data_IF_293238073004
#
_entry.id   IF_293238073004
#
_cell.length_a   1.000
_cell.length_b   1.000
_cell.length_c   1.000
_cell.angle_alpha   90.00
_cell.angle_beta   90.00
_cell.angle_gamma   90.00
#
_symmetry.space_group_name_H-M   'P 1'
#
loop_
_entity.id
_entity.type
_entity.pdbx_description
1 polymer ?
#
# COMPACT_ATOMS: atom_id res chain seq x y z
N UNK A 1 -13.69 -34.42 19.56
CA UNK A 1 -12.71 -33.95 18.75
C UNK A 1 -11.44 -34.53 19.02
N UNK A 2 -10.24 -34.51 18.49
CA UNK A 2 -9.01 -35.25 18.29
C UNK A 2 -8.10 -33.54 19.15
N UNK A 3 -7.84 -34.01 20.18
CA UNK A 3 -7.21 -33.23 20.89
C UNK A 3 -6.10 -32.61 20.39
N UNK A 4 -5.67 -31.42 19.81
CA UNK A 4 -4.70 -30.50 18.86
C UNK A 4 -3.65 -30.91 19.97
N UNK A 5 -2.37 -30.75 19.54
CA UNK A 5 -0.91 -31.48 19.97
C UNK A 5 -0.24 -29.63 19.62
N UNK A 6 1.11 -29.90 19.99
CA UNK A 6 1.78 -28.71 19.76
C UNK A 6 2.74 -28.52 18.27
N UNK A 7 2.84 -29.91 17.92
CA UNK A 7 3.36 -30.15 15.83
C UNK A 7 1.93 -29.64 15.44
N UNK A 8 0.80 -29.61 15.51
CA UNK A 8 -0.35 -28.82 15.01
C UNK A 8 -0.21 -27.57 14.61
N UNK A 9 0.60 -26.66 14.99
CA UNK A 9 0.92 -25.52 15.41
C UNK A 9 2.27 -24.82 15.07
N UNK A 10 2.94 -25.56 15.89
CA UNK A 10 4.33 -24.73 15.99
C UNK A 10 5.06 -25.29 15.09
N UNK A 11 5.58 -25.06 13.92
CA UNK A 11 6.65 -25.16 13.29
C UNK A 11 8.04 -24.82 13.22
N UNK A 12 9.28 -26.16 12.88
CA UNK A 12 10.32 -26.35 13.33
C UNK A 12 11.07 -25.83 12.02
N UNK A 13 11.51 -24.43 11.57
CA UNK A 13 12.93 -24.55 10.61
C UNK A 13 14.20 -24.27 11.26
N UNK A 14 15.22 -24.71 10.39
CA UNK A 14 16.53 -24.32 10.76
C UNK A 14 16.83 -23.25 9.60
N UNK A 15 17.40 -21.88 10.28
CA UNK A 15 18.00 -20.42 9.60
C UNK A 15 19.29 -21.15 9.39
N UNK A 16 20.30 -21.43 10.11
CA UNK A 16 21.35 -21.85 9.47
C UNK A 16 21.41 -23.00 10.12
N UNK A 17 22.74 -24.02 10.00
CA UNK A 17 23.03 -25.53 10.59
C UNK A 17 22.91 -25.69 11.73
N UNK A 18 22.10 -26.15 12.61
CA UNK A 18 22.12 -26.39 13.93
C UNK A 18 21.83 -24.83 14.47
N UNK A 19 20.75 -23.94 14.18
CA UNK A 19 20.41 -22.83 14.55
C UNK A 19 18.82 -23.19 14.33
N UNK A 20 17.60 -23.84 15.13
CA UNK A 20 16.33 -24.00 15.03
C UNK A 20 16.09 -22.49 15.25
N UNK A 21 14.81 -22.33 14.62
CA UNK A 21 13.50 -21.24 14.64
C UNK A 21 12.31 -22.25 14.68
N UNK A 22 11.37 -21.44 15.43
CA UNK A 22 9.90 -22.22 15.51
C UNK A 22 9.06 -20.86 15.19
N UNK A 23 8.48 -21.16 14.34
CA UNK A 23 7.22 -20.24 14.05
C UNK A 23 5.40 -21.07 14.14
N UNK A 24 4.83 -20.02 14.11
CA UNK A 24 3.92 -20.43 14.51
C UNK A 24 2.90 -18.96 13.51
N UNK A 25 2.04 -19.10 12.96
CA UNK A 25 0.41 -18.30 12.24
C UNK A 25 -0.40 -18.44 13.34
N UNK A 26 -1.22 -17.54 13.99
CA UNK A 26 -2.49 -17.46 14.60
C UNK A 26 -3.77 -17.87 13.65
N UNK A 27 -3.17 -16.89 12.65
CA UNK A 27 -4.32 -16.63 11.50
C UNK A 27 -5.24 -15.48 11.59
N UNK A 28 -6.25 -15.88 11.13
CA UNK A 28 -7.70 -15.13 11.41
C UNK A 28 -8.58 -15.31 10.47
N UNK A 29 -9.66 -14.74 10.39
CA UNK A 29 -11.14 -15.05 9.31
C UNK A 29 -10.65 -14.36 7.87
N UNK A 30 -11.40 -15.18 7.06
CA UNK A 30 -11.53 -14.96 5.81
C UNK A 30 -11.82 -13.33 5.33
N UNK A 31 -11.34 -12.90 4.53
CA UNK A 31 -11.75 -11.24 3.95
C UNK A 31 -12.99 -11.01 3.90
N UNK A 32 -13.42 -10.14 4.81
CA UNK A 32 -14.99 -9.41 5.21
C UNK A 32 -15.54 -10.18 5.92
N UNK A 33 -14.98 -11.54 6.68
CA UNK A 33 -15.94 -12.03 7.74
C UNK A 33 -15.06 -12.28 8.63
N UNK A 34 -16.14 -12.34 9.50
CA UNK A 34 -15.33 -12.61 11.27
C UNK A 34 -14.68 -11.33 11.95
N UNK A 35 -14.21 -11.79 13.18
CA UNK A 35 -13.21 -10.50 13.83
C UNK A 35 -11.71 -10.89 13.84
N UNK A 36 -10.69 -10.77 13.14
CA UNK A 36 -9.51 -10.80 13.38
C UNK A 36 -9.21 -10.78 14.45
N UNK A 37 -9.47 -9.87 15.60
CA UNK A 37 -9.19 -9.53 17.11
C UNK A 37 -9.86 -11.26 18.04
N UNK A 38 -10.38 -11.31 17.54
CA UNK A 38 -11.28 -12.29 18.38
C UNK A 38 -10.72 -13.84 17.92
N UNK A 39 -10.53 -13.90 16.53
CA UNK A 39 -9.33 -15.01 16.29
C UNK A 39 -8.02 -14.84 17.03
N UNK A 40 -7.58 -13.94 17.29
CA UNK A 40 -6.02 -13.46 18.00
C UNK A 40 -6.29 -13.70 19.31
N UNK A 41 -7.23 -13.60 20.37
CA UNK A 41 -7.50 -13.55 21.20
C UNK A 41 -7.83 -15.43 21.93
N UNK A 42 -8.31 -15.99 20.55
CA UNK A 42 -8.71 -17.38 20.70
C UNK A 42 -7.22 -18.14 20.65
N UNK A 43 -6.54 -17.51 19.15
CA UNK A 43 -5.27 -18.31 19.31
C UNK A 43 -4.28 -17.92 20.89
N UNK A 44 -4.26 -16.97 21.05
CA UNK A 44 -3.63 -17.17 22.27
C UNK A 44 -3.96 -17.76 23.92
N UNK A 45 -5.54 -18.20 23.71
CA UNK A 45 -6.09 -19.48 24.83
C UNK A 45 -5.63 -20.61 24.28
N UNK A 46 -5.37 -20.85 22.72
CA UNK A 46 -4.88 -22.50 22.12
C UNK A 46 -3.38 -22.32 22.68
N UNK A 47 -2.60 -21.17 22.45
CA UNK A 47 -0.91 -21.70 22.77
C UNK A 47 -1.05 -21.78 24.63
N UNK A 48 -1.35 -21.11 24.83
CA UNK A 48 -1.28 -20.81 26.72
C UNK A 48 -1.90 -22.60 27.31
N UNK A 49 -3.15 -22.88 26.48
CA UNK A 49 -3.15 -24.39 26.83
C UNK A 49 -2.30 -25.19 26.25
N UNK A 50 -1.26 -25.38 25.23
CA UNK A 50 -0.37 -25.93 24.95
C UNK A 50 1.45 -25.80 25.53
N UNK A 51 0.69 -24.47 26.73
CA UNK A 51 1.59 -24.38 27.76
C UNK A 51 3.18 -23.49 27.11
N UNK A 52 2.51 -22.46 26.64
CA UNK A 52 3.14 -21.33 25.86
C UNK A 52 4.93 -20.52 26.94
N UNK A 53 3.90 -20.69 28.20
CA UNK A 53 4.80 -19.99 29.07
C UNK A 53 5.72 -21.14 29.88
N UNK A 54 5.69 -22.29 29.30
CA UNK A 54 6.40 -23.30 29.66
C UNK A 54 8.01 -23.83 28.81
N UNK A 55 7.36 -23.35 27.22
CA UNK A 55 8.28 -23.47 26.50
C UNK A 55 10.28 -22.81 26.95
N UNK A 56 10.86 -23.45 26.53
CA UNK A 56 12.11 -23.74 26.73
C UNK A 56 13.06 -22.64 25.88
N UNK A 57 12.15 -21.32 25.42
CA UNK A 57 12.29 -20.44 24.29
C UNK A 57 13.15 -18.89 25.32
N UNK A 58 14.37 -18.74 25.07
CA UNK A 58 15.09 -17.45 25.29
C UNK A 58 13.90 -16.27 25.11
N UNK A 59 13.70 -16.28 23.55
CA UNK A 59 12.79 -14.55 23.45
C UNK A 59 11.68 -15.59 22.44
N UNK A 60 10.43 -15.17 22.49
CA UNK A 60 9.54 -15.15 21.52
C UNK A 60 9.20 -13.59 20.96
N UNK A 61 9.21 -13.59 19.52
CA UNK A 61 8.77 -12.48 19.37
C UNK A 61 7.50 -12.63 18.70
N UNK A 62 6.72 -11.73 19.03
CA UNK A 62 5.20 -11.45 18.48
C UNK A 62 5.21 -10.27 17.41
N UNK A 63 5.18 -10.61 16.04
CA UNK A 63 4.46 -9.73 15.17
C UNK A 63 3.43 -9.06 15.23
N UNK A 64 2.38 -8.22 15.65
CA UNK A 64 1.39 -7.78 15.59
C UNK A 64 0.89 -6.55 14.97
N UNK A 65 -0.31 -6.90 13.91
CA UNK A 65 -0.49 -5.34 13.26
C UNK A 65 -1.48 -4.26 14.18
N UNK A 66 -0.02 -3.09 13.65
CA UNK A 66 -0.33 -1.51 14.43
C UNK A 66 -1.37 -0.72 14.40
N UNK A 67 -2.12 -0.83 12.64
CA UNK A 67 -3.11 0.00 12.44
C UNK A 67 -4.20 0.25 13.42
N UNK A 68 -4.62 -0.98 14.20
CA UNK A 68 -5.54 -1.21 15.49
C UNK A 68 -5.22 -1.65 16.47
N UNK A 69 -5.49 -0.80 17.94
CA UNK A 69 -5.20 -1.09 19.17
C UNK A 69 -6.56 -1.43 20.02
N UNK A 70 -7.42 -2.53 19.40
CA UNK A 70 -8.24 -2.32 20.06
C UNK A 70 -8.74 -3.93 20.40
N UNK A 71 -9.77 -4.63 21.50
CA UNK A 71 -10.37 -5.52 21.86
C UNK A 71 -9.16 -6.72 21.69
N UNK A 72 -8.92 -7.61 20.94
CA UNK A 72 -8.40 -8.62 20.47
C UNK A 72 -6.81 -8.43 19.95
N UNK A 73 -6.68 -7.10 19.33
CA UNK A 73 -5.27 -6.82 18.75
C UNK A 73 -4.70 -5.70 20.25
N UNK A 74 -5.36 -5.88 21.02
CA UNK A 74 -4.75 -5.05 22.30
C UNK A 74 -4.46 -6.40 23.06
N UNK A 75 -5.00 -7.54 22.91
CA UNK A 75 -4.13 -8.66 23.90
C UNK A 75 -2.73 -9.12 24.57
N UNK A 76 -1.61 -9.08 23.93
CA UNK A 76 -0.41 -8.97 24.05
C UNK A 76 -0.30 -7.97 24.98
N UNK A 77 -0.53 -6.28 24.84
CA UNK A 77 -0.66 -5.47 26.00
C UNK A 77 -1.58 -5.67 27.32
N UNK A 78 -2.68 -5.71 26.70
CA UNK A 78 -3.99 -6.12 27.62
C UNK A 78 -4.07 -6.54 28.68
N UNK A 79 -3.17 -8.27 28.21
CA UNK A 79 -2.78 -9.60 29.11
C UNK A 79 -1.59 -9.38 29.70
N UNK A 80 -0.47 -8.64 29.57
CA UNK A 80 0.92 -8.62 29.62
C UNK A 80 1.18 -9.69 28.81
N UNK A 81 1.39 -10.49 28.17
CA UNK A 81 1.68 -11.14 27.25
C UNK A 81 3.18 -11.49 26.48
N UNK A 82 3.09 -9.40 26.02
CA UNK A 82 4.56 -9.31 25.83
C UNK A 82 5.02 -8.46 26.99
N UNK A 83 6.34 -9.16 27.07
CA UNK A 83 6.87 -8.08 28.47
C UNK A 83 7.78 -6.76 27.96
N UNK A 84 8.07 -6.86 26.27
CA UNK A 84 8.79 -5.66 25.57
C UNK A 84 8.18 -5.19 24.41
N UNK A 85 7.64 -4.04 23.95
CA UNK A 85 7.16 -3.84 22.86
C UNK A 85 8.08 -2.84 22.05
N UNK A 86 8.64 -2.70 20.80
CA UNK A 86 8.93 -2.42 19.80
C UNK A 86 8.35 -1.94 18.71
N UNK A 87 7.96 -0.64 18.48
CA UNK A 87 7.41 -0.15 17.72
C UNK A 87 8.08 0.29 16.00
N UNK A 88 7.51 -0.17 14.84
CA UNK A 88 7.78 -0.14 13.64
C UNK A 88 7.83 1.20 13.15
N UNK A 89 7.96 2.12 12.57
CA UNK A 89 7.36 3.51 12.51
C UNK A 89 8.14 3.57 10.91
N UNK A 90 7.64 4.30 9.95
CA UNK A 90 7.90 5.24 8.95
C UNK A 90 8.02 6.47 9.43
N UNK A 91 8.86 7.65 7.97
CA UNK A 91 7.89 9.26 8.32
C UNK A 91 6.75 9.68 7.68
N UNK A 92 6.26 8.16 7.25
CA UNK A 92 4.71 9.34 7.18
C UNK A 92 3.86 9.22 8.40
N UNK A 93 2.81 10.46 8.28
CA UNK A 93 1.54 10.66 8.83
C UNK A 93 0.96 9.25 9.75
N UNK A 94 0.46 8.56 8.73
CA UNK A 94 -0.32 7.28 9.26
C UNK A 94 0.32 6.27 10.28
N UNK A 95 1.55 6.02 9.71
CA UNK A 95 3.02 5.33 10.30
C UNK A 95 3.10 5.94 11.83
N UNK A 96 3.26 6.87 11.90
CA UNK A 96 3.36 7.95 13.44
C UNK A 96 2.14 7.97 14.24
N UNK A 97 0.67 8.27 13.33
CA UNK A 97 -0.54 8.50 14.01
C UNK A 97 -0.58 6.41 14.73
N UNK A 98 -0.15 5.50 14.30
CA UNK A 98 -0.53 4.57 14.56
C UNK A 98 0.59 3.79 15.82
N UNK A 99 1.50 4.25 15.65
CA UNK A 99 2.73 4.74 17.13
C UNK A 99 2.35 4.96 17.94
N UNK A 100 1.53 6.32 17.89
CA UNK A 100 1.05 7.30 19.13
C UNK A 100 -0.28 6.78 19.24
N UNK A 101 -0.74 5.77 18.71
CA UNK A 101 -1.95 4.77 19.31
C UNK A 101 -1.54 3.80 20.22
N UNK A 102 -0.76 3.15 19.94
CA UNK A 102 -0.31 2.22 20.51
C UNK A 102 0.66 2.68 22.03
N UNK A 103 1.43 3.61 22.07
CA UNK A 103 1.89 3.74 22.97
C UNK A 103 0.58 5.02 23.60
N UNK A 104 -0.29 5.19 23.49
CA UNK A 104 -1.63 5.80 24.30
C UNK A 104 -2.19 4.29 24.72
N UNK A 105 -2.30 3.48 23.77
CA UNK A 105 -2.63 1.80 24.60
C UNK A 105 -1.41 1.41 25.75
N UNK A 106 -0.25 1.38 25.62
CA UNK A 106 0.38 0.95 26.13
C UNK A 106 0.37 1.69 27.69
N UNK A 107 0.57 3.13 27.60
CA UNK A 107 0.00 3.95 29.27
C UNK A 107 -0.87 3.50 29.90
N UNK A 108 -2.29 3.10 28.97
CA UNK A 108 -3.57 2.95 28.99
C UNK A 108 -3.60 1.81 30.08
N UNK A 109 -3.02 0.42 29.67
CA UNK A 109 -2.98 -0.64 30.38
C UNK A 109 -1.69 -0.62 31.35
N UNK A 110 -0.60 0.04 31.12
CA UNK A 110 -0.14 0.14 32.69
C UNK A 110 -0.69 1.04 33.60
N UNK A 111 -1.48 1.78 33.87
CA UNK A 111 -2.51 2.77 34.45
C UNK A 111 -2.89 1.52 35.24
N UNK A 112 -3.92 0.54 34.54
CA UNK A 112 -4.53 -0.42 35.24
C UNK A 112 -3.52 -1.81 35.71
N UNK A 113 -2.54 -1.47 35.90
CA UNK A 113 -1.50 -2.56 36.29
C UNK A 113 -0.26 -3.77 35.33
N UNK A 114 -0.87 -3.37 34.27
CA UNK A 114 -0.40 -4.23 32.98
C UNK A 114 1.88 -3.72 33.28
N UNK A 115 1.91 -4.77 33.06
CA UNK A 115 3.84 -5.01 33.06
C UNK A 115 4.33 -4.93 32.07
N UNK A 116 3.69 -4.78 30.61
CA UNK A 116 4.13 -4.49 29.48
C UNK A 116 4.88 -2.86 29.44
N UNK A 117 6.29 -3.00 28.62
CA UNK A 117 7.27 -1.88 28.31
C UNK A 117 7.06 -1.36 27.00
N UNK A 118 7.42 -0.22 26.60
CA UNK A 118 7.97 -0.22 25.28
C UNK A 118 9.49 0.51 25.26
N UNK A 119 10.41 -0.35 24.11
CA UNK A 119 11.61 -0.27 24.30
C UNK A 119 11.95 1.14 23.19
N UNK A 120 10.82 1.50 22.34
CA UNK A 120 11.17 1.99 21.19
C UNK A 120 10.89 2.20 20.47
N UNK A 121 11.33 3.06 19.34
CA UNK A 121 11.06 3.02 17.59
C UNK A 121 12.23 2.12 17.06
N UNK A 122 11.70 1.64 16.30
CA UNK A 122 12.61 1.29 15.01
C UNK A 122 11.95 2.16 13.77
N UNK A 123 12.85 3.09 13.22
CA UNK A 123 12.57 3.62 11.97
C UNK A 123 12.96 2.82 10.52
N UNK A 124 11.66 2.18 10.18
CA UNK A 124 12.34 1.58 8.95
C UNK A 124 12.09 1.99 7.38
N UNK A 125 12.62 1.80 6.58
CA UNK A 125 12.33 2.53 5.07
C UNK A 125 12.90 4.08 5.42
N UNK A 126 13.79 4.67 6.25
CA UNK A 126 13.87 5.53 6.73
C UNK A 126 14.42 6.53 5.26
N UNK A 127 13.67 7.57 4.97
CA UNK A 127 14.19 8.27 4.00
C UNK A 127 14.93 9.87 3.86
N UNK A 128 15.23 9.59 5.74
CA UNK A 128 16.19 11.23 5.99
C UNK A 128 15.12 12.12 6.01
N UNK A 129 14.20 12.10 5.69
CA UNK A 129 12.72 13.60 6.42
C UNK A 129 12.64 13.46 7.58
N UNK A 130 13.63 13.11 8.80
CA UNK A 130 13.44 13.73 9.98
C UNK A 130 12.48 13.62 11.18
N UNK A 131 11.60 13.69 10.42
CA UNK A 131 10.04 13.84 10.68
C UNK A 131 9.38 12.30 11.86
N UNK A 132 10.13 11.00 11.68
CA UNK A 132 10.42 10.14 13.04
C UNK A 132 10.94 10.76 14.30
N UNK A 133 12.06 11.57 13.90
CA UNK A 133 13.21 12.33 14.92
C UNK A 133 12.25 13.23 15.69
N UNK A 134 11.69 13.87 14.64
CA UNK A 134 10.48 15.38 15.38
C UNK A 134 9.50 14.35 16.36
N UNK A 135 9.09 13.56 15.56
CA UNK A 135 7.79 12.77 16.91
C UNK A 135 8.98 11.78 18.39
N UNK A 136 10.02 11.16 17.64
CA UNK A 136 10.44 10.66 18.79
C UNK A 136 10.90 11.28 20.08
N UNK A 137 11.61 12.75 19.65
CA UNK A 137 11.67 14.05 20.02
C UNK A 137 10.64 14.36 21.57
N UNK A 138 9.62 14.44 20.67
CA UNK A 138 8.41 14.97 21.38
C UNK A 138 7.26 14.11 22.01
N UNK A 139 7.63 13.14 21.80
CA UNK A 139 6.80 11.85 22.37
C UNK A 139 7.70 11.60 23.15
N UNK A 140 9.17 11.78 23.88
CA UNK A 140 9.87 10.95 24.89
C UNK A 140 10.08 9.52 23.92
N UNK A 141 9.88 8.51 23.20
CA UNK A 141 10.07 7.74 22.97
C UNK A 141 11.72 7.79 22.08
N UNK A 142 12.37 6.82 22.51
CA UNK A 142 13.61 6.75 21.99
C UNK A 142 13.84 5.88 20.21
N UNK A 143 14.48 6.15 19.61
CA UNK A 143 15.08 5.57 18.59
C UNK A 143 16.40 5.05 18.54
N UNK A 144 15.70 3.15 18.61
CA UNK A 144 16.76 1.94 18.64
C UNK A 144 17.56 1.90 17.34
N UNK A 145 17.29 2.05 16.20
CA UNK A 145 17.75 1.91 14.91
C UNK A 145 16.89 2.53 14.15
N UNK A 146 17.87 2.57 12.60
CA UNK A 146 17.51 2.87 11.61
C UNK A 146 18.05 1.87 10.34
N UNK A 147 16.23 1.55 9.53
CA UNK A 147 16.83 0.58 8.30
C UNK A 147 16.69 1.27 7.29
N UNK A 148 17.47 1.50 6.61
CA UNK A 148 17.57 2.47 5.28
C UNK A 148 16.05 1.70 4.14
N UNK A 149 16.09 3.11 3.52
CA UNK A 149 15.24 2.29 2.09
C UNK A 149 16.50 1.53 1.27
N UNK A 150 16.26 0.34 0.55
CA UNK A 150 16.87 -0.24 0.15
C UNK A 150 16.34 -1.18 -1.06
N UNK A 151 16.80 -1.00 -2.19
CA UNK A 151 16.15 -1.86 -3.51
C UNK A 151 16.68 -3.48 -3.62
N UNK A 152 17.71 -3.78 -2.91
CA UNK A 152 17.92 -4.98 -3.56
C UNK A 152 17.75 -5.87 -2.17
N UNK A 153 17.07 -5.13 -0.95
CA UNK A 153 16.20 -6.00 0.30
C UNK A 153 14.79 -6.34 -0.38
N UNK A 154 14.14 -5.33 -1.08
CA UNK A 154 13.30 -5.56 -1.62
C UNK A 154 12.74 -6.52 -2.35
N UNK A 155 13.72 -6.60 -3.42
CA UNK A 155 13.99 -7.49 -4.25
C UNK A 155 14.16 -9.34 -3.47
N UNK A 156 14.98 -9.20 -2.72
CA UNK A 156 15.08 -10.18 -1.63
C UNK A 156 13.72 -10.76 -0.60
N UNK A 157 12.92 -9.25 -0.46
CA UNK A 157 11.75 -9.64 0.14
C UNK A 157 10.65 -10.49 -0.82
N UNK A 158 10.07 -9.56 -1.85
CA UNK A 158 9.65 -10.29 -3.03
C UNK A 158 9.61 -11.71 -3.36
N UNK A 159 10.93 -12.40 -3.03
CA UNK A 159 11.67 -13.55 -3.47
C UNK A 159 11.36 -14.37 -2.31
N UNK A 160 10.60 -14.30 -1.11
CA UNK A 160 10.47 -14.56 0.38
C UNK A 160 12.18 -15.26 0.47
N UNK A 161 13.02 -13.78 0.92
CA UNK A 161 14.06 -14.18 1.15
C UNK A 161 14.49 -13.30 2.79
N UNK A 162 15.51 -13.19 3.25
CA UNK A 162 16.07 -12.23 4.78
C UNK A 162 16.93 -11.83 3.77
N UNK A 163 16.25 -10.50 4.47
CA UNK A 163 17.17 -9.16 4.56
C UNK A 163 19.17 -9.28 5.11
N UNK A 164 18.97 -10.09 5.85
CA UNK A 164 20.35 -10.58 6.43
C UNK A 164 21.52 -11.24 4.99
N UNK A 165 20.59 -11.58 4.23
CA UNK A 165 21.69 -11.78 2.53
C UNK A 165 22.55 -10.14 2.61
N UNK A 166 21.88 -9.43 2.55
CA UNK A 166 22.79 -8.22 2.74
C UNK A 166 23.42 -7.68 3.61
N UNK A 167 24.75 -7.71 3.64
CA UNK A 167 25.88 -7.47 4.75
C UNK A 167 25.74 -6.30 5.74
N UNK A 168 24.82 -5.15 4.88
CA UNK A 168 24.95 -3.46 5.84
C UNK A 168 23.27 -3.83 6.39
N UNK A 169 22.22 -4.89 6.17
CA UNK A 169 20.97 -4.59 6.68
C UNK A 169 21.59 -6.39 8.21
N UNK A 170 22.09 -7.27 7.54
CA UNK A 170 22.78 -8.12 8.52
C UNK A 170 23.25 -7.26 10.06
N UNK A 171 24.57 -6.59 9.55
CA UNK A 171 25.20 -5.32 10.70
C UNK A 171 24.01 -4.90 11.60
N UNK A 172 23.07 -4.53 11.19
CA UNK A 172 22.08 -3.25 11.69
C UNK A 172 21.17 -3.81 12.60
N UNK A 173 20.51 -5.47 12.07
CA UNK A 173 19.71 -6.68 12.79
C UNK A 173 20.68 -7.06 13.68
N UNK A 174 21.95 -7.53 13.61
CA UNK A 174 23.04 -8.37 14.29
C UNK A 174 23.13 -7.43 15.69
N UNK A 175 23.38 -6.00 15.49
CA UNK A 175 23.74 -4.50 16.67
C UNK A 175 22.60 -4.61 17.84
N UNK A 176 21.35 -4.81 16.95
CA UNK A 176 20.34 -4.17 18.02
C UNK A 176 19.45 -5.75 18.68
N UNK A 177 19.65 -6.80 17.65
CA UNK A 177 19.25 -8.32 18.32
C UNK A 177 20.17 -8.08 19.62
N UNK A 178 21.37 -8.31 19.47
CA UNK A 178 22.78 -8.38 20.07
C UNK A 178 22.76 -7.23 21.53
N UNK A 179 21.99 -6.11 21.33
CA UNK A 179 21.50 -5.40 22.37
C UNK A 179 20.44 -5.52 23.16
N UNK A 180 19.68 -6.28 22.39
CA UNK A 180 18.26 -6.67 22.79
C UNK A 180 18.93 -7.95 23.80
N UNK A 181 19.36 -8.58 23.28
CA UNK A 181 19.80 -10.32 24.14
C UNK A 181 20.95 -10.32 25.58
N UNK A 182 21.66 -8.60 25.51
CA UNK A 182 22.41 -8.36 26.78
C UNK A 182 21.87 -7.23 27.57
N UNK A 183 20.09 -7.25 27.12
CA UNK A 183 19.42 -6.39 27.72
C UNK A 183 20.08 -4.87 28.20
N UNK A 184 20.70 -4.11 27.02
CA UNK A 184 21.35 -2.90 26.98
C UNK A 184 20.51 -1.86 26.61
N UNK A 185 19.18 -2.12 26.11
CA UNK A 185 17.87 -1.25 26.20
C UNK A 185 17.06 -0.94 26.80
N UNK A 186 16.87 -0.17 27.59
CA UNK A 186 16.37 0.26 29.23
C UNK A 186 15.10 0.54 28.38
N UNK A 187 13.80 0.16 28.65
CA UNK A 187 12.18 0.50 28.77
C UNK A 187 12.33 1.57 28.76
N UNK A 188 11.41 2.62 27.79
CA UNK A 188 11.31 3.39 27.54
C UNK A 188 10.16 4.15 29.04
N UNK A 189 10.43 4.84 29.99
CA UNK A 189 9.41 4.90 30.97
C UNK A 189 8.74 6.46 30.92
N UNK A 190 10.02 6.98 30.35
CA UNK A 190 9.51 8.83 30.20
C UNK A 190 9.25 9.19 28.98
N UNK A 191 8.07 8.63 28.57
CA UNK A 191 7.28 8.76 27.46
C UNK A 191 6.04 9.65 27.54
N UNK A 192 5.43 10.59 26.98
CA UNK A 192 3.93 11.00 26.75
C UNK A 192 3.53 10.70 25.22
N UNK A 193 2.52 9.92 25.19
CA UNK A 193 1.77 10.05 23.83
C UNK A 193 1.21 11.71 23.31
N UNK A 194 1.68 12.08 22.20
CA UNK A 194 1.42 13.30 21.87
C UNK A 194 -0.64 13.96 21.69
N UNK A 195 -0.79 14.51 22.35
CA UNK A 195 -2.70 14.80 21.76
C UNK A 195 -2.30 15.51 20.49
N UNK A 196 -3.80 15.27 19.59
CA UNK A 196 -4.22 15.77 18.37
C UNK A 196 -2.89 17.00 17.84
N UNK A 197 -3.22 18.44 18.71
CA UNK A 197 -2.70 19.43 18.42
C UNK A 197 -0.98 19.08 18.14
N UNK A 198 -0.72 18.54 19.32
CA UNK A 198 1.05 18.44 19.35
C UNK A 198 1.06 17.50 18.21
N UNK A 199 0.52 16.25 17.97
CA UNK A 199 0.99 15.45 17.07
C UNK A 199 1.27 16.45 15.39
N UNK A 200 -0.10 17.33 15.32
CA UNK A 200 0.15 18.02 14.01
C UNK A 200 1.25 18.49 14.07
N UNK A 201 1.68 19.06 14.97
CA UNK A 201 3.28 20.25 15.45
C UNK A 201 4.52 19.29 14.44
N UNK A 202 4.34 17.91 14.79
CA UNK A 202 5.13 17.25 13.95
C UNK A 202 5.47 17.30 12.45
N UNK A 203 4.85 17.83 12.05
CA UNK A 203 4.63 17.54 10.36
C UNK A 203 3.84 19.45 10.31
N UNK A 204 4.68 20.11 10.99
CA UNK A 204 4.18 21.40 10.59
C UNK A 204 2.56 21.94 10.31
N UNK A 205 1.97 21.15 10.64
CA UNK A 205 0.30 21.31 10.29
C UNK A 205 -0.37 21.50 11.34
N UNK A 206 -1.38 22.25 10.86
CA UNK A 206 -2.47 22.82 11.69
C UNK A 206 -4.12 22.54 10.96
N UNK A 207 -5.03 22.16 11.47
CA UNK A 207 -6.22 22.35 11.02
C UNK A 207 -6.81 23.23 10.79
N UNK A 208 -7.15 23.15 9.76
CA UNK A 208 -7.90 24.38 8.56
C UNK A 208 -9.13 25.21 9.84
N UNK A 209 -9.31 26.43 9.55
CA UNK A 209 -10.49 26.88 10.35
C UNK A 209 -12.20 26.52 9.87
N UNK A 210 -12.54 26.36 10.88
CA UNK A 210 -14.23 25.80 10.90
C UNK A 210 -13.87 24.45 11.77
N UNK A 211 -15.17 24.34 12.53
CA UNK A 211 -15.33 22.60 13.41
C UNK A 211 -16.79 22.13 12.22
N UNK A 212 -16.91 21.01 12.32
CA UNK A 212 -18.18 20.90 11.24
C UNK A 212 -19.42 20.62 12.72
N UNK A 213 -20.58 21.26 12.24
CA UNK A 213 -21.43 21.60 13.58
C UNK A 213 -22.35 19.81 13.12
N UNK A 214 -22.40 19.48 14.58
CA UNK A 214 -23.29 18.59 14.65
C UNK A 214 -24.79 18.69 13.65
N UNK A 215 -25.01 17.78 12.96
CA UNK A 215 -26.58 17.04 12.33
C UNK A 215 -27.67 17.23 13.36
N UNK A 216 -28.24 17.72 13.16
CA UNK A 216 -29.74 17.28 13.86
C UNK A 216 -30.72 16.60 13.07
N UNK A 217 -31.68 15.54 13.77
CA UNK A 217 -32.47 15.03 13.01
C UNK A 217 -32.93 15.45 11.68
N UNK A 218 -33.07 16.85 11.77
CA UNK A 218 -34.08 16.74 10.49
C UNK A 218 -33.08 17.56 9.27
N UNK A 219 -32.07 17.75 9.65
CA UNK A 219 -30.58 17.73 8.59
C UNK A 219 -30.77 16.32 7.87
N UNK A 220 -30.61 15.42 8.69
CA UNK A 220 -30.59 13.68 8.15
C UNK A 220 -31.91 13.11 7.79
N UNK A 221 -33.17 13.60 8.32
CA UNK A 221 -34.51 12.88 7.65
C UNK A 221 -35.94 13.66 7.14
N UNK A 222 -35.45 14.89 7.28
CA UNK A 222 -36.22 16.03 7.40
C UNK A 222 -36.87 16.29 5.78
N UNK A 223 -36.57 15.17 4.45
CA UNK A 223 -37.12 15.07 3.59
C UNK A 223 -36.97 16.52 2.59
N UNK A 224 -36.41 17.77 3.10
CA UNK A 224 -35.76 18.60 2.09
C UNK A 224 -34.80 18.50 1.39
N UNK A 225 -35.57 18.96 0.06
CA UNK A 225 -34.64 18.33 -1.52
C UNK A 225 -33.64 20.08 -1.27
N UNK A 226 -32.16 19.47 -0.66
CA UNK A 226 -31.06 20.46 -0.40
C UNK A 226 -30.90 20.77 -2.55
N UNK A 227 -30.75 21.76 -2.84
CA UNK A 227 -30.76 22.35 -4.15
C UNK A 227 -29.35 22.23 -4.08
N UNK A 228 -28.86 21.29 -4.89
CA UNK A 228 -27.36 20.92 -4.85
C UNK A 228 -26.81 21.76 -5.97
N UNK A 229 -25.79 22.69 -5.40
CA UNK A 229 -24.74 23.35 -6.28
C UNK A 229 -23.66 22.43 -6.68
N UNK A 230 -23.73 22.42 -8.25
CA UNK A 230 -22.34 21.86 -8.23
C UNK A 230 -21.42 22.24 -8.04
N UNK A 231 -20.46 21.51 -7.20
CA UNK A 231 -19.18 22.37 -6.32
C UNK A 231 -17.80 22.06 -7.47
N UNK A 232 -18.22 21.50 -8.51
CA UNK A 232 -16.82 21.68 -10.04
C UNK A 232 -18.02 22.82 -10.94
N UNK A 233 -17.09 23.61 -11.71
CA UNK A 233 -17.73 24.29 -12.35
C UNK A 233 -17.90 23.52 -13.66
N UNK A 234 -18.80 23.41 -14.31
CA UNK A 234 -18.87 22.75 -15.89
C UNK A 234 -17.59 23.05 -16.33
N UNK A 235 -16.31 21.86 -16.27
CA UNK A 235 -15.16 21.77 -16.99
C UNK A 235 -15.76 21.45 -18.13
N UNK A 236 -15.27 22.42 -19.47
CA UNK A 236 -16.08 22.12 -21.06
C UNK A 236 -14.58 20.79 -21.24
N UNK A 237 -15.50 19.65 -21.51
CA UNK A 237 -13.96 18.77 -22.40
C UNK A 237 -13.97 19.34 -23.25
N UNK A 238 -12.58 19.24 -23.62
CA UNK A 238 -11.63 20.45 -23.79
C UNK A 238 -12.01 18.98 -25.76
N UNK A 239 -12.37 19.81 -26.63
CA UNK A 239 -12.88 18.69 -28.09
C UNK A 239 -11.12 18.32 -28.40
N UNK A 240 -11.20 17.04 -28.47
CA UNK A 240 -10.13 16.16 -29.29
C UNK A 240 -9.83 17.01 -30.40
N UNK A 241 -8.39 17.31 -30.46
CA UNK A 241 -8.14 18.39 -31.25
C UNK A 241 -8.10 17.73 -32.58
N UNK A 242 -9.29 18.49 -33.19
CA UNK A 242 -9.13 17.87 -34.82
C UNK A 242 -8.26 18.07 -35.53
N UNK A 243 -7.47 17.56 -36.37
CA UNK A 243 -6.71 17.25 -37.14
C UNK A 243 -6.94 18.20 -38.90
N UNK A 244 -6.68 19.92 -38.69
CA UNK A 244 -6.84 20.68 -39.69
C UNK A 244 -5.71 20.34 -40.87
N UNK A 245 -5.58 19.60 -42.05
CA UNK A 245 -4.88 19.27 -42.94
C UNK A 245 -5.38 20.31 -44.05
N UNK A 246 -4.20 20.85 -44.42
CA UNK A 246 -4.31 22.18 -46.13
C UNK A 246 -4.59 21.03 -46.98
N UNK A 247 -3.80 20.02 -46.95
CA UNK A 247 -3.54 18.86 -48.00
C UNK A 247 -4.84 18.45 -48.35
N UNK A 248 -5.44 18.01 -50.21
CA UNK A 248 -6.20 17.60 -50.53
C UNK A 248 -6.28 15.88 -50.19
N UNK A 249 -5.51 15.54 -50.52
CA UNK A 249 -5.71 14.21 -50.20
C UNK A 249 -5.69 13.54 -48.63
N UNK A 250 -5.08 14.36 -47.95
CA UNK A 250 -4.75 13.95 -46.42
C UNK A 250 -6.11 14.40 -46.07
N UNK A 251 -6.97 15.57 -46.55
CA UNK A 251 -8.23 15.55 -46.21
C UNK A 251 -9.49 14.74 -46.67
N UNK A 252 -8.90 14.08 -47.68
CA UNK A 252 -9.76 12.51 -48.13
C UNK A 252 -9.77 11.85 -47.61
N UNK A 253 -8.65 11.56 -46.89
CA UNK A 253 -8.39 10.69 -46.20
C UNK A 253 -8.99 10.45 -44.76
N UNK A 254 -8.91 12.13 -43.96
CA UNK A 254 -9.80 12.17 -42.98
C UNK A 254 -11.14 11.57 -42.76
N UNK A 255 -12.08 12.47 -44.11
CA UNK A 255 -13.16 12.51 -44.40
C UNK A 255 -13.53 10.75 -44.29
N UNK A 256 -12.78 10.12 -45.14
CA UNK A 256 -13.31 8.65 -45.14
C UNK A 256 -12.81 7.69 -43.62
N UNK A 257 -12.21 8.20 -42.86
CA UNK A 257 -11.51 7.59 -41.99
C UNK A 257 -12.86 8.55 -40.52
N UNK A 258 -13.36 9.25 -40.66
CA UNK A 258 -14.41 9.38 -40.01
C UNK A 258 -16.17 8.91 -40.25
N UNK A 259 -15.89 8.94 -41.68
CA UNK A 259 -17.29 7.88 -42.22
C UNK A 259 -17.26 6.74 -42.01
N UNK A 260 -16.12 5.91 -41.74
CA UNK A 260 -15.96 4.81 -41.07
C UNK A 260 -16.14 4.51 -39.67
N UNK A 261 -15.82 6.06 -38.77
CA UNK A 261 -16.29 6.05 -37.30
C UNK A 261 -14.98 5.79 -36.51
N UNK A 262 -13.80 5.97 -37.27
CA UNK A 262 -12.45 6.30 -36.86
C UNK A 262 -11.75 7.83 -36.25
N UNK A 263 -11.64 8.29 -35.12
CA UNK A 263 -11.48 9.36 -35.15
C UNK A 263 -10.24 10.22 -35.40
N UNK A 264 -9.99 10.70 -36.10
CA UNK A 264 -8.63 11.37 -36.73
C UNK A 264 -7.78 12.04 -35.49
N UNK A 265 -6.75 11.73 -34.74
CA UNK A 265 -5.99 12.42 -33.71
C UNK A 265 -4.95 12.67 -33.92
N UNK A 266 -4.32 12.08 -34.88
CA UNK A 266 -2.83 12.63 -35.64
C UNK A 266 -2.81 11.75 -37.22
N UNK A 267 -2.69 12.67 -38.16
CA UNK A 267 -2.16 12.19 -39.30
C UNK A 267 -1.01 12.27 -40.30
N UNK A 268 0.05 11.55 -40.58
CA UNK A 268 1.28 12.04 -41.25
C UNK A 268 1.45 11.43 -42.04
N UNK A 269 2.33 11.71 -43.39
CA UNK A 269 2.72 11.40 -43.90
C UNK A 269 4.28 11.15 -44.07
N UNK A 270 4.78 9.79 -44.46
CA UNK A 270 6.15 9.28 -44.73
C UNK A 270 6.30 9.04 -45.41
N UNK A 271 7.71 9.14 -46.33
CA UNK A 271 7.91 8.31 -47.59
C UNK A 271 8.21 7.01 -47.97
N UNK A 272 8.55 6.13 -46.63
CA UNK A 272 8.41 4.93 -46.23
C UNK A 272 6.89 4.38 -46.34
N UNK A 273 6.33 4.58 -44.99
CA UNK A 273 5.00 4.48 -44.32
C UNK A 273 3.91 4.62 -45.60
N UNK A 274 4.01 5.60 -46.45
CA UNK A 274 3.35 6.66 -46.63
C UNK A 274 2.36 7.19 -45.49
N UNK A 275 0.82 6.83 -46.25
CA UNK A 275 -0.37 8.14 -45.24
C UNK A 275 -0.26 6.91 -43.43
N UNK A 276 -0.12 7.64 -42.52
CA UNK A 276 -0.43 6.97 -41.44
C UNK A 276 -1.78 7.73 -40.53
N UNK A 277 -2.36 6.93 -40.35
CA UNK A 277 -3.39 7.69 -39.39
C UNK A 277 -3.07 6.91 -37.90
N UNK A 278 -3.65 8.01 -37.08
CA UNK A 278 -3.53 8.20 -35.35
C UNK A 278 -5.08 8.54 -34.71
N UNK A 279 -5.50 7.13 -34.32
CA UNK A 279 -6.70 7.18 -33.54
C UNK A 279 -6.90 7.01 -32.02
N UNK A 280 -6.87 8.04 -31.33
CA UNK A 280 -6.34 8.09 -29.89
C UNK A 280 -4.86 6.87 -29.88
N UNK A 281 -4.73 5.84 -29.24
CA UNK A 281 -3.66 5.01 -29.25
C UNK A 281 -3.40 4.10 -29.91
N UNK A 282 -4.02 3.94 -31.50
CA UNK A 282 -3.62 3.26 -32.48
C UNK A 282 -3.33 3.41 -33.48
N UNK A 283 -2.25 3.02 -34.11
CA UNK A 283 -1.55 3.83 -35.44
C UNK A 283 -2.03 2.46 -36.51
N UNK A 284 -2.58 3.56 -37.82
CA UNK A 284 -3.46 2.99 -39.21
C UNK A 284 -2.01 3.09 -39.88
N UNK A 285 -1.80 2.20 -40.68
CA UNK A 285 -0.49 2.76 -41.90
C UNK A 285 -1.73 2.28 -43.12
N UNK A 286 -2.05 3.36 -44.17
CA UNK A 286 -2.54 3.20 -45.00
C UNK A 286 -1.83 2.93 -46.29
N UNK A 287 -0.02 3.80 -46.81
CA UNK A 287 0.41 3.40 -47.38
C UNK A 287 -0.40 4.14 -48.88
N UNK A 288 -0.16 4.03 -49.99
CA UNK A 288 -0.88 4.86 -51.09
C UNK A 288 -2.09 5.41 -50.52
N UNK A 289 -2.81 6.39 -51.03
CA UNK A 289 -4.34 6.73 -50.95
C UNK A 289 -5.34 6.71 -52.14
N UNK A 290 -4.40 6.10 -53.44
CA UNK A 290 -5.10 5.36 -54.71
C UNK A 290 -6.26 4.45 -54.34
N UNK A 291 -5.32 3.60 -53.15
CA UNK A 291 -6.52 2.50 -52.98
C UNK A 291 -7.14 2.36 -51.43
N UNK A 292 -7.19 3.91 -51.38
CA UNK A 292 -7.86 4.02 -49.72
C UNK A 292 -9.29 3.52 -49.77
N UNK A 293 -10.39 3.54 -51.00
CA UNK A 293 -11.77 3.25 -50.92
C UNK A 293 -11.89 0.93 -50.98
N UNK A 294 -10.43 0.77 -50.95
CA UNK A 294 -10.66 -0.89 -50.95
C UNK A 294 -10.34 -1.23 -49.44
N UNK A 295 -9.58 -0.30 -49.09
CA UNK A 295 -8.94 -0.45 -47.41
C UNK A 295 -9.58 0.23 -46.60
N UNK A 296 -11.00 1.02 -46.84
CA UNK A 296 -11.77 1.28 -46.43
C UNK A 296 -12.86 -0.10 -45.86
N UNK A 297 -13.09 -0.72 -46.70
CA UNK A 297 -14.23 -1.64 -46.58
C UNK A 297 -13.61 -2.70 -45.76
N UNK A 298 -12.13 -3.04 -45.44
CA UNK A 298 -11.38 -3.96 -44.54
C UNK A 298 -11.50 -3.49 -42.96
N UNK A 299 -10.85 -1.51 -42.82
CA UNK A 299 -11.06 -1.52 -41.86
C UNK A 299 -12.64 -0.99 -41.03
N UNK A 300 -13.43 -0.85 -41.81
CA UNK A 300 -14.84 -0.64 -41.18
C UNK A 300 -15.20 -2.22 -40.96
N UNK A 301 -14.93 -3.08 -41.70
CA UNK A 301 -15.29 -4.65 -40.81
C UNK A 301 -14.16 -5.01 -39.83
N UNK A 302 -13.08 -4.21 -39.82
CA UNK A 302 -12.08 -4.47 -38.31
C UNK A 302 -12.62 -3.75 -37.08
N UNK A 303 -13.24 -2.37 -37.58
CA UNK A 303 -14.00 -1.83 -36.37
C UNK A 303 -15.51 -2.18 -36.04
N UNK A 304 -15.94 -2.72 -36.84
CA UNK A 304 -17.26 -3.63 -36.29
C UNK A 304 -16.97 -4.79 -35.23
N UNK A 305 -15.70 -5.40 -35.53
CA UNK A 305 -15.28 -6.18 -34.43
C UNK A 305 -15.36 -5.96 -32.93
N UNK A 306 -15.25 -4.35 -32.73
CA UNK A 306 -14.66 -4.02 -31.54
C UNK A 306 -13.44 -4.56 -30.56
N UNK A 307 -12.99 -5.05 -31.29
CA UNK A 307 -11.87 -5.31 -30.59
C UNK A 307 -10.77 -3.90 -30.60
N UNK A 308 -10.38 -3.81 -29.28
CA UNK A 308 -9.39 -2.71 -29.23
C UNK A 308 -7.62 -3.15 -30.21
N UNK A 309 -7.16 -2.27 -31.27
CA UNK A 309 -6.00 -2.58 -31.61
C UNK A 309 -4.74 -1.50 -31.10
N UNK A 310 -3.29 -1.97 -31.18
CA UNK A 310 -2.36 -1.11 -31.11
C UNK A 310 -1.74 -0.29 -32.32
N UNK A 311 -1.81 -1.37 -33.39
CA UNK A 311 -1.46 -1.29 -34.82
C UNK A 311 -2.41 -1.75 -35.66
N UNK A 312 -2.62 -1.07 -36.46
CA UNK A 312 -3.40 -2.17 -38.00
C UNK A 312 -2.39 -1.37 -39.14
N UNK A 313 -1.76 -2.29 -40.14
CA UNK A 313 -1.45 -2.07 -41.67
C UNK A 313 -1.71 -2.83 -42.40
N UNK A 314 -2.24 -1.76 -43.39
CA UNK A 314 -3.16 -2.19 -44.90
C UNK A 314 -2.34 -1.36 -45.62
N UNK A 315 -0.89 -1.37 -45.65
CA UNK A 315 -0.32 -0.82 -46.66
C UNK A 315 -0.24 -2.29 -47.88
N UNK A 316 -0.62 -3.20 -47.59
CA UNK A 316 -0.62 -4.00 -48.60
C UNK A 316 -1.92 -5.19 -48.44
N UNK A 317 -2.75 -5.08 -48.83
CA UNK A 317 -4.31 -5.44 -49.16
C UNK A 317 -4.05 -6.91 -48.99
N UNK A 318 -3.40 -7.89 -49.75
CA UNK A 318 -2.99 -9.48 -49.82
C UNK A 318 -2.59 -9.64 -48.80
N UNK A 319 -2.38 -8.82 -47.76
CA UNK A 319 -1.52 -9.66 -46.29
C UNK A 319 -1.63 -8.44 -45.45
N UNK A 320 -2.75 -8.01 -44.76
CA UNK A 320 -2.78 -7.02 -43.83
C UNK A 320 -2.13 -7.66 -42.23
N UNK A 321 -1.82 -6.47 -41.88
CA UNK A 321 -1.76 -7.04 -40.12
C UNK A 321 -2.07 -6.13 -39.06
N UNK A 322 -1.88 -6.18 -37.83
CA UNK A 322 -2.89 -5.92 -36.96
C UNK A 322 -2.94 -7.05 -35.59
N UNK A 323 -2.41 -5.45 -34.73
CA UNK A 323 -1.74 -6.32 -33.24
C UNK A 323 -2.68 -5.31 -31.95
#
# INVERSE_FOLDING_TARGET
EAQMDVGDVIFRSDLAPGVPIYGCEIGGPDVGRGCGGQGISHGFKVLERLGMARWALDFIVMDFLGDVVCGGFATPLARSLAEEVIIVVGHDRQSLYAANNIATAAKYFQSMGGSTQILGLIVNRDDCTDTADRYAAASGLPILTRVPLNQDVRVLADACKLALEVEAFNDIFADLAGRIARREIPPATDYTPLEYPEFLNVFDAHEPPGHPDSATSADLFGGASVERKPLLPDIPLMPVRQVHTADPLERKVQELMEEIGIHVTGLERDPEDGITVTSGATEIRIGEASELTEKAAFLSALIGTKQAFSQIDVRYIDAPSYQ
#
